data_IF_787841506358
#
_entry.id   IF_787841506358
#
_cell.length_a   1.000
_cell.length_b   1.000
_cell.length_c   1.000
_cell.angle_alpha   90.00
_cell.angle_beta   90.00
_cell.angle_gamma   90.00
#
_symmetry.space_group_name_H-M   'P 1'
#
loop_
_entity.id
_entity.type
_entity.pdbx_description
1 polymer ?
#
# COMPACT_ATOMS: atom_id res chain seq x y z
N UNK A 1 3.96 33.79 20.94
CA UNK A 1 3.91 32.12 21.40
C UNK A 1 2.99 31.46 21.24
N UNK A 2 2.79 30.75 19.75
CA UNK A 2 1.71 29.90 19.29
C UNK A 2 1.71 28.83 20.83
N UNK A 3 0.86 28.45 20.77
CA UNK A 3 0.90 27.13 22.17
C UNK A 3 1.16 25.81 21.21
N UNK A 4 1.99 24.89 21.71
CA UNK A 4 1.93 23.69 21.15
C UNK A 4 0.73 23.24 20.48
N UNK A 5 1.33 22.52 19.33
CA UNK A 5 0.01 21.48 18.90
C UNK A 5 -0.40 20.47 19.79
N UNK A 6 -1.91 20.82 19.90
CA UNK A 6 -2.43 19.40 21.04
C UNK A 6 -1.76 17.80 20.37
N UNK A 7 -1.56 17.20 21.50
CA UNK A 7 -0.77 15.95 20.59
C UNK A 7 -1.97 14.57 20.18
N UNK A 8 -3.16 14.84 20.92
CA UNK A 8 -4.34 14.76 19.70
C UNK A 8 -4.66 14.87 18.38
N UNK A 9 -4.41 16.26 18.35
CA UNK A 9 -4.56 16.80 16.91
C UNK A 9 -3.23 17.11 15.71
N UNK A 10 -2.25 16.57 16.42
CA UNK A 10 -1.14 16.04 15.61
C UNK A 10 -1.28 14.87 15.32
N UNK A 11 -1.96 13.68 16.20
CA UNK A 11 -1.64 12.18 15.55
C UNK A 11 -3.50 12.21 14.54
N UNK A 12 -4.13 12.75 14.90
CA UNK A 12 -5.22 12.97 14.01
C UNK A 12 -5.17 13.47 12.21
N UNK A 13 -3.50 14.48 12.50
CA UNK A 13 -3.52 14.95 11.39
C UNK A 13 -2.07 13.75 10.91
N UNK A 14 -1.87 13.33 11.21
CA UNK A 14 -0.98 12.32 10.69
C UNK A 14 -1.64 11.20 10.21
N UNK A 15 -2.61 10.52 10.98
CA UNK A 15 -3.64 10.02 10.29
C UNK A 15 -4.12 10.28 9.22
N UNK A 16 -5.08 11.54 8.93
CA UNK A 16 -5.12 11.97 8.04
C UNK A 16 -4.67 12.08 6.54
N UNK A 17 -3.14 12.11 6.98
CA UNK A 17 -2.12 12.36 5.77
C UNK A 17 -1.75 10.94 5.25
N UNK A 18 -1.91 9.86 6.30
CA UNK A 18 -1.69 8.39 6.01
C UNK A 18 -2.27 7.83 5.07
N UNK A 19 -4.00 8.74 4.65
CA UNK A 19 -4.84 8.55 3.93
C UNK A 19 -4.68 9.25 2.51
N UNK A 20 -4.18 10.05 2.84
CA UNK A 20 -3.30 10.67 1.04
C UNK A 20 -4.47 11.18 -0.03
N UNK A 21 -5.43 11.36 1.20
CA UNK A 21 -6.64 12.47 0.27
C UNK A 21 -6.84 13.33 -0.21
N UNK A 22 -6.13 14.54 0.59
CA UNK A 22 -6.25 15.51 0.14
C UNK A 22 -5.31 16.30 -0.95
N UNK A 23 -5.84 17.15 -1.69
CA UNK A 23 -5.48 18.00 -2.89
C UNK A 23 -5.71 16.85 -4.02
N UNK A 24 -5.85 15.86 -3.76
CA UNK A 24 -6.25 14.65 -4.69
C UNK A 24 -7.32 15.27 -5.70
N UNK A 25 -7.51 14.64 -6.94
CA UNK A 25 -8.37 14.91 -8.02
C UNK A 25 -10.14 14.32 -7.42
N UNK A 26 -10.90 14.98 -8.17
CA UNK A 26 -12.72 14.29 -7.91
C UNK A 26 -12.32 12.72 -8.43
N UNK A 27 -13.48 12.22 -7.54
CA UNK A 27 -13.59 10.76 -7.46
C UNK A 27 -14.98 10.58 -7.56
N UNK A 28 -15.60 9.83 -8.36
CA UNK A 28 -16.63 9.49 -8.78
C UNK A 28 -17.56 8.84 -8.00
N UNK A 29 -16.41 8.13 -6.84
CA UNK A 29 -17.57 7.31 -6.01
C UNK A 29 -17.61 8.25 -4.92
N UNK A 30 -17.10 9.09 -4.18
CA UNK A 30 -17.34 10.52 -2.93
C UNK A 30 -18.37 11.49 -3.75
N UNK A 31 -18.34 11.84 -5.12
CA UNK A 31 -18.98 12.51 -5.57
C UNK A 31 -20.09 11.67 -5.42
N UNK A 32 -20.52 10.64 -5.66
CA UNK A 32 -21.60 9.88 -6.15
C UNK A 32 -22.57 10.01 -3.96
N UNK A 33 -21.33 9.99 -3.25
CA UNK A 33 -21.79 9.83 -2.01
C UNK A 33 -22.62 11.27 -1.77
N UNK A 34 -21.78 12.25 -2.01
CA UNK A 34 -22.80 13.06 -1.90
C UNK A 34 -23.74 13.72 -2.01
N UNK A 35 -24.28 12.97 -3.67
CA UNK A 35 -25.39 13.27 -4.16
C UNK A 35 -26.53 12.34 -3.74
N UNK A 36 -26.15 11.02 -3.30
CA UNK A 36 -26.95 10.38 -2.35
C UNK A 36 -27.12 11.32 -1.39
N UNK A 37 -26.14 11.93 -0.41
CA UNK A 37 -26.53 12.26 0.83
C UNK A 37 -27.83 13.47 0.58
N UNK A 38 -27.49 14.26 -0.73
CA UNK A 38 -28.32 15.75 -0.52
C UNK A 38 -29.73 15.11 -1.44
N UNK A 39 -29.80 14.22 -1.61
CA UNK A 39 -31.16 13.25 -2.60
C UNK A 39 -31.91 12.84 -1.06
N UNK A 40 -31.49 11.90 -0.29
CA UNK A 40 -32.02 11.68 0.77
C UNK A 40 -32.72 12.34 1.70
N UNK A 41 -31.98 13.38 1.98
CA UNK A 41 -31.91 14.99 2.93
C UNK A 41 -33.39 15.52 2.17
N UNK A 42 -33.44 15.35 0.64
CA UNK A 42 -33.95 16.43 0.44
C UNK A 42 -33.39 18.11 0.19
N UNK A 43 -32.08 18.16 0.49
CA UNK A 43 -31.52 19.43 0.47
C UNK A 43 -30.44 19.78 -0.95
N UNK A 44 -30.07 20.69 -1.30
CA UNK A 44 -29.83 21.86 -2.56
C UNK A 44 -27.65 21.37 -2.14
N UNK A 45 -27.77 20.87 -1.00
CA UNK A 45 -25.98 21.12 -1.16
C UNK A 45 -25.74 19.62 0.13
N UNK A 46 -24.65 19.19 -0.46
CA UNK A 46 -24.35 18.65 0.17
C UNK A 46 -22.49 17.94 -0.01
N UNK A 47 -21.71 17.60 0.94
CA UNK A 47 -20.10 17.82 1.02
C UNK A 47 -19.69 16.10 1.50
N UNK A 48 -18.57 15.86 1.28
CA UNK A 48 -17.58 14.82 1.83
C UNK A 48 -16.25 15.72 1.82
N UNK A 49 -16.24 16.65 3.38
CA UNK A 49 -15.01 17.10 3.59
C UNK A 49 -13.86 16.28 4.75
N UNK A 50 -13.03 17.23 4.47
CA UNK A 50 -11.51 16.78 5.37
C UNK A 50 -10.74 17.81 6.33
N UNK A 51 -10.50 17.62 7.61
CA UNK A 51 -10.37 18.64 8.29
C UNK A 51 -8.64 18.67 8.60
N UNK A 52 -8.06 19.55 7.54
CA UNK A 52 -6.85 20.14 7.26
C UNK A 52 -6.16 20.91 8.47
N UNK A 53 -4.62 21.26 8.59
CA UNK A 53 -4.40 21.71 9.48
C UNK A 53 -4.92 23.30 9.78
N UNK A 54 -5.02 24.20 8.69
CA UNK A 54 -5.46 25.32 8.28
C UNK A 54 -6.86 25.60 7.40
N UNK A 55 -7.45 24.16 6.67
CA UNK A 55 -8.40 24.61 6.03
C UNK A 55 -9.75 23.26 5.82
N UNK A 56 -10.78 23.47 5.77
CA UNK A 56 -11.79 22.34 5.45
C UNK A 56 -11.36 21.88 3.75
N UNK A 57 -10.88 20.68 3.65
CA UNK A 57 -10.76 20.60 2.50
C UNK A 57 -12.01 19.36 1.73
N UNK A 58 -12.56 19.67 0.44
CA UNK A 58 -13.64 19.10 0.35
C UNK A 58 -13.31 18.49 -0.95
N UNK A 59 -13.72 17.07 -0.84
CA UNK A 59 -13.40 15.95 -1.77
C UNK A 59 -14.77 15.66 -2.52
N UNK A 60 -15.30 15.89 -2.19
CA UNK A 60 -16.81 15.87 -2.91
C UNK A 60 -17.81 17.16 -2.48
N UNK A 61 -18.73 17.83 -3.51
CA UNK A 61 -19.18 18.69 -3.04
C UNK A 61 -20.66 18.99 -4.40
N UNK A 62 -21.89 18.91 -3.83
CA UNK A 62 -23.12 18.97 -4.69
C UNK A 62 -23.60 20.17 -4.09
N UNK A 63 -23.94 21.45 -5.17
CA UNK A 63 -24.51 22.65 -4.61
C UNK A 63 -23.42 23.53 -4.07
N UNK A 64 -22.34 23.23 -3.92
CA UNK A 64 -21.64 24.17 -2.69
C UNK A 64 -20.63 25.20 -4.50
N UNK A 65 -20.63 26.42 -4.32
CA UNK A 65 -19.21 26.71 -5.18
C UNK A 65 -18.43 26.77 -5.21
N UNK A 66 -17.68 26.40 -3.83
CA UNK A 66 -16.18 26.11 -3.58
C UNK A 66 -15.93 25.15 -2.81
N UNK A 67 -14.27 24.37 -3.26
CA UNK A 67 -13.51 23.33 -2.89
C UNK A 67 -13.07 23.51 -1.82
N UNK A 68 -12.85 24.27 -0.68
CA UNK A 68 -12.45 24.43 0.74
C UNK A 68 -12.82 25.54 1.18
N UNK A 69 -13.01 26.04 2.54
CA UNK A 69 -12.88 26.87 2.88
C UNK A 69 -11.77 27.08 4.16
N UNK A 70 -11.41 28.02 5.25
CA UNK A 70 -10.85 28.32 5.76
C UNK A 70 -10.86 27.94 6.77
N UNK A 71 -10.54 26.93 7.76
CA UNK A 71 -11.08 26.00 8.93
C UNK A 71 -11.42 27.07 9.94
N UNK A 72 -11.10 28.59 10.53
CA UNK A 72 -11.70 29.67 11.21
C UNK A 72 -13.40 29.71 11.20
N UNK A 73 -13.48 29.51 9.45
CA UNK A 73 -15.17 29.46 9.16
C UNK A 73 -15.70 28.28 9.18
N UNK A 74 -15.05 26.90 9.38
CA UNK A 74 -15.76 25.88 8.92
C UNK A 74 -16.32 25.57 10.37
N UNK A 75 -18.11 25.32 9.71
CA UNK A 75 -18.94 24.63 10.90
C UNK A 75 -18.68 23.49 11.46
N UNK A 76 -17.82 22.33 10.19
CA UNK A 76 -17.48 21.01 10.89
C UNK A 76 -16.63 21.02 12.00
N UNK A 77 -15.61 21.90 12.12
CA UNK A 77 -14.39 21.83 12.97
C UNK A 77 -14.80 22.29 14.29
N UNK A 78 -15.88 23.30 14.35
CA UNK A 78 -16.73 23.86 15.55
C UNK A 78 -17.41 22.91 15.95
N UNK A 79 -18.46 21.99 14.92
CA UNK A 79 -19.39 20.93 15.38
C UNK A 79 -18.91 19.44 16.08
N UNK A 80 -17.84 19.44 15.43
CA UNK A 80 -17.23 18.11 16.13
C UNK A 80 -15.81 17.94 17.04
N UNK A 81 -15.66 19.14 17.85
CA UNK A 81 -14.37 18.86 18.67
C UNK A 81 -14.74 17.73 19.76
N UNK A 82 -13.82 17.19 19.01
CA UNK A 82 -14.03 15.59 19.93
C UNK A 82 -14.76 15.08 19.18
N UNK A 83 -15.76 15.04 19.06
CA UNK A 83 -17.04 14.59 19.29
C UNK A 83 -17.25 13.61 18.11
N UNK A 84 -17.96 12.28 18.04
CA UNK A 84 -18.07 10.97 17.35
C UNK A 84 -19.47 10.89 16.91
N UNK A 85 -20.49 12.24 17.41
CA UNK A 85 -21.85 11.77 17.23
C UNK A 85 -22.42 12.89 16.32
N UNK A 86 -23.27 12.64 15.16
CA UNK A 86 -23.78 13.15 14.25
C UNK A 86 -23.86 14.25 15.07
N UNK A 87 -24.08 15.59 14.71
CA UNK A 87 -24.76 17.20 14.65
C UNK A 87 -25.57 17.63 13.77
N UNK A 88 -26.83 17.92 14.46
CA UNK A 88 -27.82 18.70 13.40
C UNK A 88 -28.32 19.59 14.41
N UNK A 89 -28.31 20.63 13.30
CA UNK A 89 -29.08 21.90 13.58
C UNK A 89 -30.61 22.05 12.77
N UNK A 90 -32.03 22.51 12.96
CA UNK A 90 -32.57 22.57 12.13
C UNK A 90 -32.02 24.40 11.23
N UNK A 91 -31.89 24.57 12.54
CA UNK A 91 -31.09 26.35 12.01
C UNK A 91 -30.25 26.64 12.57
N UNK A 92 -29.61 27.28 12.32
CA UNK A 92 -28.02 27.64 12.33
C UNK A 92 -28.12 28.80 12.86
N UNK A 93 -29.00 29.64 12.93
CA UNK A 93 -28.86 30.95 13.32
C UNK A 93 -29.22 30.62 15.04
N UNK A 94 -29.88 29.82 15.22
CA UNK A 94 -30.35 29.41 16.78
C UNK A 94 -29.31 28.82 17.38
N UNK A 95 -28.09 27.96 16.64
CA UNK A 95 -27.18 27.69 17.14
C UNK A 95 -26.14 27.84 18.20
N UNK A 96 -26.07 27.97 18.88
CA UNK A 96 -24.69 29.00 20.12
C UNK A 96 -23.32 28.67 19.04
N UNK A 97 -23.30 27.75 18.40
CA UNK A 97 -21.79 27.75 17.82
C UNK A 97 -21.80 28.16 16.52
N UNK A 98 -23.09 28.17 15.93
CA UNK A 98 -23.26 28.84 14.19
C UNK A 98 -23.58 29.78 13.99
N UNK A 99 -24.53 30.57 15.17
CA UNK A 99 -24.90 31.63 14.78
C UNK A 99 -24.44 33.03 14.33
N UNK A 100 -23.22 33.01 14.99
CA UNK A 100 -22.34 33.81 14.16
C UNK A 100 -21.05 33.67 12.91
N UNK A 101 -21.62 31.97 12.65
CA UNK A 101 -20.81 31.91 11.80
C UNK A 101 -20.92 32.84 10.58
N UNK A 102 -19.52 33.48 9.51
CA UNK A 102 -19.65 33.66 8.27
C UNK A 102 -20.70 33.03 7.30
N UNK A 103 -20.46 31.90 6.98
CA UNK A 103 -21.53 30.62 6.19
C UNK A 103 -23.41 31.25 6.65
N UNK A 104 -23.62 31.73 8.53
CA UNK A 104 -25.04 31.68 8.28
C UNK A 104 -25.74 33.27 8.18
N UNK A 105 -24.61 34.05 8.86
CA UNK A 105 -24.72 35.64 8.76
C UNK A 105 -24.59 35.90 7.28
N UNK A 106 -24.10 35.61 6.55
CA UNK A 106 -23.28 36.04 4.82
C UNK A 106 -23.63 34.73 4.05
N UNK A 107 -23.51 35.10 2.98
CA UNK A 107 -23.87 33.69 1.92
C UNK A 107 -22.97 32.63 2.18
N UNK A 108 -23.82 31.32 2.14
CA UNK A 108 -24.92 31.44 0.98
C UNK A 108 -26.10 31.20 2.39
N UNK A 109 -26.02 32.03 3.32
CA UNK A 109 -26.98 31.66 4.84
C UNK A 109 -27.32 30.53 4.70
N UNK A 110 -26.51 29.52 5.37
CA UNK A 110 -26.45 28.09 5.76
C UNK A 110 -27.73 28.49 7.18
N UNK A 111 -28.71 27.39 7.04
CA UNK A 111 -29.63 27.38 8.19
C UNK A 111 -30.14 25.75 8.42
N UNK A 112 -30.50 24.87 7.70
CA UNK A 112 -30.43 23.60 7.91
C UNK A 112 -28.64 23.09 7.57
N UNK A 113 -28.30 22.49 8.88
CA UNK A 113 -26.71 22.16 8.83
C UNK A 113 -26.96 20.54 9.58
N UNK A 114 -26.76 19.27 8.80
CA UNK A 114 -26.61 18.39 9.28
C UNK A 114 -25.40 17.35 8.65
N UNK A 115 -24.19 16.95 9.59
CA UNK A 115 -23.06 16.51 9.80
C UNK A 115 -22.84 15.42 10.67
N UNK A 116 -22.30 14.37 9.73
CA UNK A 116 -21.94 12.62 10.57
C UNK A 116 -20.30 12.98 10.37
N UNK A 117 -19.95 12.82 11.60
CA UNK A 117 -18.36 12.32 11.31
C UNK A 117 -17.52 10.87 10.92
N UNK A 118 -16.68 11.60 9.90
CA UNK A 118 -15.81 10.25 9.25
C UNK A 118 -14.16 9.57 10.16
N UNK A 119 -15.11 8.49 10.72
CA UNK A 119 -14.25 7.80 11.90
C UNK A 119 -13.16 7.03 11.30
N UNK A 120 -11.98 7.18 12.09
CA UNK A 120 -11.15 6.00 11.61
C UNK A 120 -11.73 4.97 12.42
N UNK A 121 -10.91 3.40 12.32
CA UNK A 121 -10.83 2.42 13.10
C UNK A 121 -10.18 2.45 14.71
N UNK A 122 -8.96 3.58 15.02
CA UNK A 122 -8.59 3.96 15.73
C UNK A 122 -9.49 4.99 16.44
N UNK A 123 -10.07 6.10 16.04
CA UNK A 123 -11.02 6.58 16.49
C UNK A 123 -10.87 8.54 16.55
N UNK A 124 -10.42 8.41 15.30
CA UNK A 124 -9.72 9.82 14.80
C UNK A 124 -11.03 10.18 14.01
N UNK A 125 -11.54 11.40 14.27
CA UNK A 125 -12.52 12.27 13.38
C UNK A 125 -11.32 13.10 11.95
N UNK A 126 -11.89 12.57 11.20
CA UNK A 126 -11.22 13.00 9.80
C UNK A 126 -11.82 13.99 9.05
N UNK A 127 -12.91 13.93 9.25
CA UNK A 127 -13.94 15.13 8.38
C UNK A 127 -15.07 14.66 8.55
N UNK A 128 -15.84 15.35 7.75
CA UNK A 128 -17.55 14.59 8.08
C UNK A 128 -18.22 14.58 6.88
N UNK A 129 -19.12 13.88 6.14
CA UNK A 129 -20.26 13.92 5.40
C UNK A 129 -21.07 14.95 5.61
N UNK A 130 -21.61 16.12 5.27
CA UNK A 130 -22.31 17.11 5.37
C UNK A 130 -23.69 17.64 4.98
N UNK A 131 -24.92 17.43 4.82
CA UNK A 131 -26.14 18.22 4.00
C UNK A 131 -26.37 19.37 4.81
N UNK A 132 -26.56 20.85 3.76
CA UNK A 132 -26.64 22.17 4.34
C UNK A 132 -28.00 22.21 3.58
N UNK A 133 -28.66 23.33 4.04
CA UNK A 133 -29.84 24.11 3.27
C UNK A 133 -30.13 25.59 3.76
N UNK A 134 -30.49 26.21 2.92
CA UNK A 134 -30.58 27.76 3.09
C UNK A 134 -31.73 28.25 3.45
N UNK A 135 -32.63 26.98 3.87
CA UNK A 135 -34.19 27.11 4.38
C UNK A 135 -34.18 25.81 5.98
N UNK A 136 -34.60 26.68 6.84
CA UNK A 136 -34.25 25.71 7.77
C UNK A 136 -35.60 24.42 7.69
N UNK A 137 -35.14 23.07 8.29
CA UNK A 137 -35.63 21.94 8.09
C UNK A 137 -35.28 21.36 9.06
N UNK A 138 -36.11 20.23 9.48
CA UNK A 138 -35.77 18.92 10.35
C UNK A 138 -35.71 18.07 9.27
N UNK A 139 -34.37 16.72 9.89
CA UNK A 139 -34.37 15.39 9.09
C UNK A 139 -35.22 14.39 9.84
N UNK A 140 -35.61 13.22 9.46
CA UNK A 140 -36.21 11.84 9.83
C UNK A 140 -35.43 11.30 10.60
N UNK A 141 -35.31 10.79 11.17
CA UNK A 141 -34.88 9.49 11.68
C UNK A 141 -34.14 8.89 10.89
N UNK A 142 -34.79 8.27 9.97
CA UNK A 142 -34.41 7.04 8.55
C UNK A 142 -33.47 8.14 7.36
N UNK A 143 -33.63 9.68 7.40
CA UNK A 143 -32.71 10.42 6.93
C UNK A 143 -31.46 10.32 7.64
N UNK A 144 -31.52 10.68 8.89
CA UNK A 144 -29.86 10.67 9.82
C UNK A 144 -29.04 9.34 10.07
N UNK A 145 -29.80 8.28 9.70
CA UNK A 145 -29.91 7.00 9.82
C UNK A 145 -28.76 6.65 8.40
N UNK A 146 -29.51 7.19 7.45
CA UNK A 146 -28.94 7.05 5.80
C UNK A 146 -27.76 7.82 5.72
N UNK A 147 -27.74 8.80 6.26
CA UNK A 147 -25.98 9.82 6.36
C UNK A 147 -25.42 9.35 7.02
N UNK A 148 -25.69 8.10 8.07
CA UNK A 148 -24.87 7.59 8.88
C UNK A 148 -24.28 6.54 7.91
N UNK A 149 -24.85 5.62 7.20
CA UNK A 149 -24.30 4.57 6.16
C UNK A 149 -23.43 5.15 5.34
N UNK A 150 -24.16 6.09 4.60
CA UNK A 150 -23.28 6.92 3.53
C UNK A 150 -21.66 6.90 4.40
N UNK A 151 -21.68 8.13 5.56
CA UNK A 151 -20.44 7.82 6.19
C UNK A 151 -19.80 6.87 6.30
N UNK A 152 -20.34 5.36 6.74
CA UNK A 152 -19.55 4.51 7.14
C UNK A 152 -19.00 3.96 5.29
N UNK A 153 -19.63 4.24 4.47
CA UNK A 153 -19.32 3.85 3.08
C UNK A 153 -18.15 5.00 2.15
N UNK A 154 -18.16 6.05 2.70
CA UNK A 154 -16.73 6.88 2.54
C UNK A 154 -15.93 6.77 3.26
N UNK A 155 -16.02 6.06 4.77
CA UNK A 155 -14.60 5.44 5.40
C UNK A 155 -14.29 4.20 4.61
N UNK A 156 -15.42 3.69 4.22
CA UNK A 156 -14.83 2.02 3.53
C UNK A 156 -13.90 2.67 2.46
N UNK A 157 -14.26 3.28 1.56
CA UNK A 157 -13.57 4.04 0.19
C UNK A 157 -12.17 4.27 0.54
N UNK A 158 -11.90 5.08 1.49
CA UNK A 158 -10.72 5.85 2.48
C UNK A 158 -9.92 4.79 2.80
N UNK A 159 -10.47 3.19 3.55
CA UNK A 159 -9.18 2.17 3.72
C UNK A 159 -9.33 1.57 2.60
N UNK A 160 -10.37 1.67 1.74
CA UNK A 160 -9.22 1.06 0.49
C UNK A 160 -8.34 1.72 -0.06
N UNK A 161 -8.75 2.74 -0.63
CA UNK A 161 -7.78 4.10 -0.99
C UNK A 161 -5.91 4.14 -0.05
N UNK A 162 -6.40 3.58 1.49
CA UNK A 162 -5.09 3.77 1.95
C UNK A 162 -4.19 2.51 1.46
N UNK A 163 -5.12 1.29 1.43
CA UNK A 163 -4.72 -0.29 1.45
C UNK A 163 -3.77 -0.26 0.14
N UNK A 164 -4.36 0.31 -0.86
CA UNK A 164 -4.23 0.50 -2.25
C UNK A 164 -2.95 0.38 -2.41
N UNK A 165 -2.65 1.75 -1.76
CA UNK A 165 -1.43 3.11 -1.96
C UNK A 165 -0.27 1.98 -1.04
N UNK A 166 -0.27 0.90 0.00
CA UNK A 166 0.66 0.59 1.17
C UNK A 166 1.08 -0.91 -0.18
N UNK A 167 -0.05 -1.64 -0.64
CA UNK A 167 -0.06 -2.48 -1.83
C UNK A 167 1.29 -2.04 -2.75
N UNK A 168 0.63 -0.63 -3.65
CA UNK A 168 1.47 -0.29 -4.31
C UNK A 168 2.70 0.11 -3.98
N UNK A 169 3.09 0.57 -2.61
CA UNK A 169 4.39 0.82 -2.32
C UNK A 169 5.32 -0.36 -1.86
N UNK A 170 4.77 -1.10 -1.43
CA UNK A 170 5.19 -2.74 -1.18
C UNK A 170 5.59 -3.18 -2.66
N UNK A 171 5.31 -3.38 -3.68
CA UNK A 171 4.68 -3.94 -4.79
C UNK A 171 6.41 -2.98 -5.55
N UNK A 172 6.64 -1.76 -5.30
CA UNK A 172 7.32 -1.10 -6.31
C UNK A 172 9.36 -1.30 -5.45
N UNK A 173 8.49 -1.55 -3.88
CA UNK A 173 10.10 -1.75 -3.30
C UNK A 173 10.75 -3.33 -3.54
N UNK A 174 9.69 -4.20 -3.56
CA UNK A 174 9.62 -5.68 -4.17
C UNK A 174 10.41 -5.65 -5.45
N UNK A 175 10.17 -4.86 -6.31
CA UNK A 175 10.71 -5.05 -7.67
C UNK A 175 11.76 -3.94 -7.92
N UNK A 176 12.33 -2.94 -7.28
CA UNK A 176 13.63 -2.05 -6.70
C UNK A 176 14.50 -3.70 -6.13
N UNK A 177 13.97 -4.25 -5.15
CA UNK A 177 14.79 -5.20 -4.68
C UNK A 177 15.02 -6.62 -5.26
N UNK A 178 14.31 -6.96 -6.36
CA UNK A 178 14.18 -8.08 -7.15
C UNK A 178 15.66 -7.25 -8.27
N UNK A 179 15.39 -6.16 -8.67
CA UNK A 179 16.60 -5.86 -9.97
C UNK A 179 17.55 -5.38 -9.22
N UNK A 180 17.83 -5.29 -8.25
CA UNK A 180 18.99 -5.15 -7.32
C UNK A 180 19.71 -6.81 -7.15
N UNK A 181 18.97 -7.47 -6.90
CA UNK A 181 19.10 -9.12 -6.45
C UNK A 181 19.58 -9.61 -8.18
N UNK A 182 19.18 -9.26 -9.38
CA UNK A 182 19.55 -9.42 -10.50
C UNK A 182 20.40 -9.03 -11.11
N UNK A 183 20.95 -7.88 -10.76
CA UNK A 183 22.45 -7.16 -11.10
C UNK A 183 23.34 -7.17 -10.53
N UNK A 184 23.61 -7.76 -9.45
CA UNK A 184 24.42 -8.54 -8.30
C UNK A 184 24.39 -10.01 -9.16
N UNK A 185 23.48 -10.85 -9.29
CA UNK A 185 23.74 -12.31 -9.84
C UNK A 185 24.26 -12.20 -11.18
N UNK A 186 24.27 -11.33 -12.41
CA UNK A 186 24.45 -10.91 -13.64
C UNK A 186 26.30 -10.40 -13.33
N UNK A 187 26.69 -9.77 -12.50
CA UNK A 187 27.88 -9.15 -12.22
C UNK A 187 28.44 -10.20 -11.42
N UNK A 188 28.16 -11.26 -10.53
CA UNK A 188 28.42 -12.63 -10.27
C UNK A 188 28.91 -13.57 -11.54
N UNK A 189 28.10 -13.66 -12.18
CA UNK A 189 28.09 -14.18 -13.26
C UNK A 189 29.29 -14.05 -14.08
N UNK A 190 29.56 -12.89 -14.70
CA UNK A 190 30.72 -12.25 -15.47
C UNK A 190 31.57 -12.55 -14.66
N UNK A 191 31.56 -12.39 -13.46
CA UNK A 191 33.21 -12.57 -12.92
C UNK A 191 33.92 -14.31 -12.85
N UNK A 192 32.32 -14.93 -12.76
CA UNK A 192 32.96 -15.92 -12.87
C UNK A 192 33.15 -16.70 -14.30
N UNK A 193 32.91 -16.26 -15.23
CA UNK A 193 33.15 -15.96 -16.65
C UNK A 193 34.69 -16.12 -17.01
N UNK A 194 35.16 -14.71 -16.71
CA UNK A 194 36.50 -13.90 -16.27
C UNK A 194 37.04 -15.36 -16.17
N UNK A 195 37.16 -15.78 -14.64
CA UNK A 195 37.70 -16.43 -13.55
C UNK A 195 38.02 -17.92 -13.91
N UNK A 196 37.08 -18.38 -15.46
CA UNK A 196 36.56 -19.50 -15.46
C UNK A 196 36.40 -20.61 -14.61
N UNK A 197 35.74 -20.04 -13.31
CA UNK A 197 35.23 -20.53 -12.25
C UNK A 197 33.66 -21.54 -12.66
N UNK A 198 33.56 -22.27 -12.53
CA UNK A 198 32.04 -22.93 -12.88
C UNK A 198 31.43 -23.34 -11.25
N UNK A 199 30.18 -23.21 -11.59
CA UNK A 199 29.40 -23.87 -10.17
C UNK A 199 28.61 -24.91 -10.33
N UNK A 200 28.16 -25.64 -9.58
CA UNK A 200 27.10 -26.77 -10.16
C UNK A 200 26.35 -26.99 -8.62
N UNK A 201 25.12 -27.10 -8.59
CA UNK A 201 24.19 -27.60 -7.39
C UNK A 201 23.49 -28.90 -7.57
N UNK A 202 23.55 -29.47 -6.36
CA UNK A 202 23.06 -30.81 -6.53
C UNK A 202 21.56 -30.65 -5.74
N UNK A 203 20.44 -30.76 -6.16
CA UNK A 203 19.15 -30.62 -5.37
C UNK A 203 18.38 -32.36 -4.94
N UNK A 204 18.14 -32.44 -3.51
CA UNK A 204 18.23 -33.65 -2.80
C UNK A 204 16.35 -33.51 -2.64
N UNK A 205 15.59 -34.89 -2.77
CA UNK A 205 16.37 -36.18 -3.14
C UNK A 205 16.22 -36.48 -4.83
N UNK A 206 16.01 -35.49 -5.30
CA UNK A 206 16.03 -35.46 -7.21
C UNK A 206 17.55 -35.68 -7.54
N UNK A 207 18.36 -36.04 -7.06
CA UNK A 207 20.02 -36.11 -7.27
C UNK A 207 20.04 -35.44 -8.49
N UNK A 208 19.21 -34.31 -8.93
CA UNK A 208 19.62 -33.51 -9.87
C UNK A 208 20.76 -32.48 -10.04
N UNK A 209 21.61 -32.63 -10.92
CA UNK A 209 22.66 -31.33 -10.81
C UNK A 209 22.08 -30.36 -12.09
N UNK A 210 22.31 -29.03 -11.00
CA UNK A 210 22.45 -28.07 -12.27
C UNK A 210 23.71 -27.17 -12.39
N UNK A 211 24.33 -26.90 -13.32
CA UNK A 211 25.67 -26.04 -13.40
C UNK A 211 25.26 -24.88 -14.12
N UNK A 212 26.77 -24.03 -14.28
CA UNK A 212 27.15 -22.38 -15.06
C UNK A 212 26.98 -23.05 -16.22
N UNK A 213 26.96 -21.90 -17.23
CA UNK A 213 27.29 -22.48 -18.38
C UNK A 213 28.35 -22.06 -18.78
N UNK A 214 29.28 -21.45 -17.79
CA UNK A 214 31.10 -21.87 -17.93
C UNK A 214 31.40 -23.19 -18.18
N UNK A 215 30.89 -24.22 -16.98
CA UNK A 215 30.90 -25.31 -17.20
C UNK A 215 30.60 -26.39 -18.35
N UNK A 216 29.22 -26.07 -19.12
CA UNK A 216 28.87 -26.37 -20.50
C UNK A 216 30.02 -25.95 -21.40
N UNK A 217 30.39 -24.46 -21.30
CA UNK A 217 31.23 -24.26 -22.20
C UNK A 217 32.43 -24.63 -22.75
N UNK A 218 33.18 -24.92 -21.20
CA UNK A 218 34.34 -25.77 -20.84
C UNK A 218 34.49 -27.09 -20.99
N UNK A 219 33.43 -27.91 -20.88
CA UNK A 219 33.35 -29.37 -20.96
C UNK A 219 32.53 -29.62 -21.87
N UNK A 220 32.10 -28.80 -22.59
CA UNK A 220 31.47 -28.85 -24.01
C UNK A 220 29.96 -30.06 -24.32
N UNK A 221 29.41 -30.00 -22.67
CA UNK A 221 27.66 -30.29 -22.27
C UNK A 221 26.81 -30.17 -23.36
N UNK A 222 25.75 -31.10 -23.44
CA UNK A 222 24.24 -30.47 -24.55
C UNK A 222 23.58 -30.16 -23.99
N UNK A 223 23.63 -29.28 -22.06
CA UNK A 223 23.15 -28.57 -21.83
C UNK A 223 23.79 -28.10 -20.47
N UNK A 224 22.15 -27.73 -19.30
CA UNK A 224 22.78 -27.30 -18.13
C UNK A 224 22.38 -28.11 -16.89
N UNK A 225 21.86 -29.16 -16.78
CA UNK A 225 21.26 -30.29 -16.18
C UNK A 225 21.74 -31.38 -16.65
N UNK A 226 21.61 -32.41 -15.51
CA UNK A 226 22.27 -33.66 -15.67
C UNK A 226 21.32 -34.35 -14.03
N UNK A 227 21.52 -35.69 -14.14
CA UNK A 227 21.45 -36.41 -12.57
C UNK A 227 23.35 -36.74 -12.64
N UNK A 228 23.00 -37.20 -10.80
CA UNK A 228 24.22 -37.13 -10.36
C UNK A 228 25.37 -38.50 -11.14
N UNK A 229 24.21 -39.49 -11.20
CA UNK A 229 25.37 -40.36 -12.05
C UNK A 229 25.91 -40.46 -13.61
N UNK A 230 25.19 -39.33 -14.31
CA UNK A 230 25.65 -39.13 -15.65
C UNK A 230 27.14 -38.46 -15.41
N UNK A 231 26.82 -37.40 -14.62
CA UNK A 231 28.24 -36.71 -14.33
C UNK A 231 29.11 -37.24 -13.80
N UNK A 232 29.41 -38.53 -12.84
CA UNK A 232 29.72 -39.27 -12.23
C UNK A 232 30.62 -40.60 -13.14
N UNK A 233 29.65 -40.57 -14.13
CA UNK A 233 30.22 -41.46 -15.30
C UNK A 233 31.70 -40.67 -16.22
N UNK A 234 31.54 -39.17 -16.23
CA UNK A 234 32.44 -38.99 -16.73
C UNK A 234 33.81 -38.84 -16.17
N UNK A 235 34.03 -39.06 -15.00
CA UNK A 235 35.33 -39.45 -14.22
C UNK A 235 35.63 -40.33 -14.50
N UNK A 236 37.37 -40.62 -14.45
CA UNK A 236 37.80 -41.45 -14.37
C UNK A 236 37.74 -42.63 -13.27
N UNK A 237 37.59 -44.03 -13.56
CA UNK A 237 37.54 -44.69 -12.52
C UNK A 237 38.43 -44.55 -10.61
N UNK A 238 39.61 -44.51 -10.88
CA UNK A 238 39.82 -44.17 -9.61
C UNK A 238 39.22 -42.65 -8.55
N UNK A 239 39.10 -41.71 -9.27
CA UNK A 239 38.42 -40.72 -8.67
C UNK A 239 37.05 -40.85 -8.95
N UNK A 240 36.02 -41.35 -9.36
CA UNK A 240 35.12 -41.53 -9.36
C UNK A 240 34.47 -42.35 -7.73
N UNK A 241 35.04 -42.99 -7.62
CA UNK A 241 34.80 -43.91 -6.30
C UNK A 241 35.46 -42.68 -5.23
N UNK A 242 36.49 -41.68 -5.31
CA UNK A 242 36.30 -41.11 -4.31
C UNK A 242 35.36 -39.89 -3.78
N UNK A 243 35.05 -39.19 -5.54
CA UNK A 243 33.69 -38.24 -5.31
C UNK A 243 32.28 -39.13 -4.71
N UNK A 244 32.40 -40.47 -5.33
CA UNK A 244 31.13 -40.69 -4.30
C UNK A 244 30.67 -41.19 -3.38
N UNK A 245 32.43 -41.54 -2.54
CA UNK A 245 31.90 -41.57 -1.04
C UNK A 245 32.63 -39.93 -0.12
N UNK A 246 33.11 -38.53 -1.12
CA UNK A 246 33.05 -37.80 -0.72
C UNK A 246 31.62 -37.01 -0.46
N UNK A 247 30.87 -36.81 -1.76
CA UNK A 247 29.21 -36.54 -1.74
C UNK A 247 28.47 -37.53 -0.78
N UNK A 248 28.84 -38.58 -0.61
CA UNK A 248 27.93 -39.81 0.51
C UNK A 248 28.25 -39.02 2.13
N UNK A 249 29.55 -38.59 2.06
CA UNK A 249 29.83 -37.95 3.69
C UNK A 249 29.27 -36.35 3.77
N UNK A 250 29.31 -36.22 2.39
CA UNK A 250 28.95 -34.68 2.02
C UNK A 250 27.46 -34.52 2.83
N UNK A 251 26.66 -35.46 1.75
CA UNK A 251 25.14 -35.37 1.92
C UNK A 251 24.57 -36.26 3.39
N UNK A 252 25.30 -37.17 3.86
CA UNK A 252 24.88 -37.44 5.37
C UNK A 252 25.85 -37.00 6.53
N UNK A 253 26.56 -36.44 6.27
CA UNK A 253 27.17 -36.32 7.68
C UNK A 253 27.77 -34.72 7.65
N UNK A 254 27.48 -33.80 6.68
CA UNK A 254 27.36 -32.78 6.53
C UNK A 254 29.11 -32.02 6.49
N UNK A 255 29.92 -33.28 5.97
CA UNK A 255 31.23 -33.09 5.72
C UNK A 255 32.09 -32.03 4.55
N UNK A 256 32.31 -31.35 4.67
CA UNK A 256 32.71 -30.91 3.01
C UNK A 256 33.83 -31.18 2.33
N UNK A 257 33.96 -31.43 1.44
CA UNK A 257 35.62 -31.68 0.54
C UNK A 257 36.16 -30.89 -0.31
N UNK A 258 37.16 -31.03 -0.36
CA UNK A 258 38.04 -30.47 -1.70
C UNK A 258 39.05 -31.39 -2.14
N UNK A 259 38.68 -31.65 -3.79
CA UNK A 259 39.18 -32.53 -4.31
C UNK A 259 39.42 -32.33 -5.97
N UNK A 260 40.81 -32.88 -6.22
CA UNK A 260 41.22 -32.84 -7.90
C UNK A 260 40.44 -33.95 -8.41
N UNK A 261 40.00 -33.99 -9.64
CA UNK A 261 39.79 -35.62 -10.10
C UNK A 261 39.78 -34.94 -12.24
N UNK A 262 39.84 -36.42 -12.26
CA UNK A 262 40.28 -36.30 -13.87
C UNK A 262 38.86 -36.36 -14.35
N UNK A 263 38.68 -35.86 -15.57
CA UNK A 263 37.52 -35.90 -16.43
C UNK A 263 37.51 -36.59 -17.39
N UNK A 264 36.83 -37.31 -17.94
CA UNK A 264 36.73 -38.18 -19.61
C UNK A 264 35.70 -37.23 -20.41
N UNK A 265 36.04 -36.56 -21.64
CA UNK A 265 35.06 -36.04 -22.02
C UNK A 265 35.02 -37.21 -23.50
N UNK A 266 33.80 -36.84 -24.30
CA UNK A 266 33.67 -37.69 -25.52
C UNK A 266 34.83 -37.07 -26.41
N UNK A 267 35.82 -37.66 -27.38
CA UNK A 267 36.57 -37.27 -27.95
C UNK A 267 38.04 -37.44 -27.71
N UNK A 268 38.13 -38.18 -26.26
CA UNK A 268 39.82 -38.27 -25.70
C UNK A 268 40.22 -37.13 -25.40
N UNK A 269 39.24 -36.08 -24.66
CA UNK A 269 39.25 -34.95 -23.79
C UNK A 269 39.55 -35.56 -22.49
N UNK A 270 40.63 -34.82 -21.56
CA UNK A 270 40.99 -34.96 -20.28
C UNK A 270 41.29 -33.72 -19.94
N UNK A 271 40.37 -33.27 -18.70
CA UNK A 271 40.64 -32.34 -18.00
C UNK A 271 40.71 -32.58 -16.48
N UNK A 272 41.18 -31.70 -15.53
CA UNK A 272 41.36 -31.47 -14.28
C UNK A 272 40.44 -30.78 -13.67
N UNK A 273 39.38 -30.88 -12.86
CA UNK A 273 38.64 -30.46 -11.47
C UNK A 273 38.61 -30.15 -10.46
#
# INVERSE_FOLDING_TARGET
>A
MQPAPDPGEAARLDALEAYGILDTPAEASFDQLATLAARLCGTPMAVVNFLDRDRQWFKAAVGVPFRQTDIAIALCANALNGGREPLITADARTHPLFASSPLVTGEPHIRLYACVPLVTPEGFVLGTLAVLDTVPRVLASEQIEGLRMLAGQAMVLLELRRQQRLLSDLVQERDRMHAELMDQGETLRVAGRIARIGGWTLELPSRRLTWSQEIVTTFGLPGRSGTLDEILALYAPPYRAQLERALADCIGRDTPFDLQAEVLMPGERHFWV
#
